data_IF_027566094986
#
_entry.id   IF_027566094986
#
_cell.length_a   1.000
_cell.length_b   1.000
_cell.length_c   1.000
_cell.angle_alpha   90.00
_cell.angle_beta   90.00
_cell.angle_gamma   90.00
#
_symmetry.space_group_name_H-M   'P 1'
#
loop_
_entity.id
_entity.type
_entity.pdbx_description
1 polymer ?
#
# COMPACT_ATOMS: atom_id res chain seq x y z
N UNK A 1 14.55 -11.97 -11.71
CA UNK A 1 13.23 -11.20 -11.16
C UNK A 1 12.72 -12.09 -10.41
N UNK A 2 11.78 -11.60 -8.69
CA UNK A 2 11.23 -12.93 -7.79
C UNK A 2 10.59 -11.35 -7.30
N UNK A 3 9.19 -12.39 -7.60
CA UNK A 3 7.58 -11.59 -7.07
C UNK A 3 7.45 -12.46 -6.01
N UNK A 4 7.31 -11.86 -4.83
CA UNK A 4 6.40 -12.73 -3.77
C UNK A 4 5.25 -12.02 -3.26
N UNK A 5 3.91 -12.65 -3.26
CA UNK A 5 2.31 -11.81 -2.89
C UNK A 5 2.25 -12.19 -1.43
N UNK A 6 1.75 -11.16 -1.31
CA UNK A 6 1.40 -10.78 0.19
C UNK A 6 -0.04 -10.44 0.19
N UNK A 7 -1.03 -11.34 0.88
CA UNK A 7 -2.56 -11.53 0.84
C UNK A 7 -2.83 -10.03 1.10
N UNK A 8 -3.82 -9.64 0.13
CA UNK A 8 -4.53 -8.05 0.57
C UNK A 8 -5.79 -8.68 0.54
N UNK A 9 -6.53 -7.46 1.29
CA UNK A 9 -8.25 -7.66 1.29
C UNK A 9 -9.17 -6.89 0.46
N UNK A 10 -9.67 -7.03 -0.45
CA UNK A 10 -10.76 -5.90 -1.76
C UNK A 10 -11.81 -6.88 -2.14
N UNK A 11 -13.04 -6.89 -1.76
CA UNK A 11 -14.13 -7.59 -2.43
C UNK A 11 -14.27 -9.20 -2.20
N UNK A 12 -15.63 -9.37 -2.71
CA UNK A 12 -16.62 -10.66 -2.19
C UNK A 12 -17.31 -10.72 -3.63
N UNK A 13 -17.20 -11.39 -4.35
CA UNK A 13 -16.70 -12.95 -4.43
C UNK A 13 -15.60 -13.41 -5.48
N UNK A 14 -14.53 -12.56 -5.07
CA UNK A 14 -13.08 -12.78 -6.37
C UNK A 14 -11.92 -13.07 -5.64
N UNK A 15 -11.54 -13.02 -4.43
CA UNK A 15 -10.05 -13.28 -4.04
C UNK A 15 -9.40 -14.73 -5.11
N UNK A 16 -8.06 -14.63 -4.85
CA UNK A 16 -7.18 -14.18 -4.26
C UNK A 16 -6.56 -12.69 -4.51
N UNK A 17 -6.40 -11.68 -3.69
CA UNK A 17 -5.69 -10.11 -4.44
C UNK A 17 -4.31 -9.89 -3.34
N UNK A 18 -3.92 -9.29 -4.23
CA UNK A 18 -2.23 -9.55 -3.28
C UNK A 18 -1.31 -7.85 -3.56
N UNK A 19 -0.68 -7.67 -2.50
CA UNK A 19 0.17 -7.31 -2.56
C UNK A 19 1.63 -8.12 -2.97
N UNK A 20 2.28 -7.06 -4.04
CA UNK A 20 3.27 -7.70 -4.71
C UNK A 20 4.73 -7.45 -4.54
N UNK A 21 5.53 -8.16 -3.45
CA UNK A 21 6.50 -7.37 -3.56
C UNK A 21 7.88 -8.07 -4.55
N UNK A 22 8.12 -7.16 -5.55
CA UNK A 22 9.33 -7.45 -6.61
C UNK A 22 10.70 -7.07 -6.16
N UNK A 23 11.09 -8.19 -6.12
CA UNK A 23 12.95 -8.11 -6.01
C UNK A 23 13.34 -8.40 -7.56
N UNK A 24 14.02 -7.31 -8.03
CA UNK A 24 15.36 -7.67 -8.99
C UNK A 24 16.21 -6.51 -8.47
N UNK A 25 17.85 -7.40 -9.08
CA UNK A 25 18.99 -7.36 -8.93
C UNK A 25 19.01 -7.27 -7.43
N UNK A 26 19.56 -5.63 -6.14
CA UNK A 26 20.10 -5.58 -5.31
C UNK A 26 18.24 -4.69 -4.93
N UNK A 27 17.55 -3.97 -5.64
CA UNK A 27 16.66 -3.36 -5.58
C UNK A 27 14.91 -4.24 -5.16
N UNK A 28 14.33 -3.68 -4.59
CA UNK A 28 12.82 -4.01 -4.10
C UNK A 28 12.01 -2.96 -4.94
N UNK A 29 10.67 -3.21 -5.39
CA UNK A 29 9.76 -2.54 -5.62
C UNK A 29 8.20 -2.87 -4.75
N UNK A 30 7.03 -2.26 -3.98
CA UNK A 30 6.46 -2.99 -3.54
C UNK A 30 5.35 -1.93 -3.99
N UNK A 31 4.13 -3.06 -4.19
CA UNK A 31 2.29 -2.74 -4.90
C UNK A 31 1.71 -2.97 -4.18
N UNK A 32 0.60 -2.15 -3.66
CA UNK A 32 -0.33 -2.95 -2.46
C UNK A 32 -1.31 -3.69 -3.34
N UNK A 33 -1.49 -3.03 -4.67
CA UNK A 33 -2.65 -3.22 -5.55
C UNK A 33 -3.76 -2.26 -4.71
N UNK A 34 -4.84 -3.02 -4.28
CA UNK A 34 -6.14 -1.72 -3.84
C UNK A 34 -6.20 -2.85 -2.91
N UNK A 35 -6.20 -2.52 -1.64
CA UNK A 35 -6.91 -3.19 0.09
C UNK A 35 -7.44 -2.36 1.03
N UNK A 36 -7.66 -2.60 1.77
CA UNK A 36 -8.19 -1.94 3.43
C UNK A 36 -6.17 -2.72 3.57
N UNK A 37 -6.14 -1.82 5.16
CA UNK A 37 -5.18 -2.13 6.16
C UNK A 37 -5.23 -3.63 6.33
N UNK A 38 -4.04 -4.12 5.91
CA UNK A 38 -3.47 -5.64 6.51
C UNK A 38 -2.02 -5.89 6.90
N UNK A 39 -2.22 -6.47 7.93
CA UNK A 39 -0.61 -6.71 8.79
C UNK A 39 0.35 -7.01 7.95
N UNK A 40 -0.21 -8.03 6.38
CA UNK A 40 0.51 -8.68 5.66
C UNK A 40 1.32 -7.46 5.11
N UNK A 41 0.94 -6.23 4.92
CA UNK A 41 1.99 -4.64 3.92
C UNK A 41 2.94 -4.77 4.73
N UNK A 42 2.87 -4.86 5.87
CA UNK A 42 4.31 -4.95 6.70
C UNK A 42 5.04 -5.42 6.13
N UNK A 43 5.51 -6.84 6.11
CA UNK A 43 6.17 -7.72 6.13
C UNK A 43 6.76 -7.37 3.83
N UNK A 44 5.29 -7.16 3.67
CA UNK A 44 5.33 -6.92 1.78
C UNK A 44 6.52 -5.66 1.58
N UNK A 45 5.95 -4.74 2.09
CA UNK A 45 7.32 -3.83 1.97
C UNK A 45 8.34 -3.30 2.31
N UNK A 46 8.15 -3.87 3.26
CA UNK A 46 9.67 -4.23 4.39
C UNK A 46 11.09 -3.65 3.70
N UNK A 47 11.49 -2.91 4.15
CA UNK A 47 13.14 -2.17 3.57
C UNK A 47 12.79 -1.55 2.01
N UNK A 48 11.55 -1.77 1.52
CA UNK A 48 11.45 -1.50 0.02
C UNK A 48 12.31 -0.33 -0.48
N UNK A 49 13.03 -0.11 -1.54
CA UNK A 49 13.45 0.96 -2.57
C UNK A 49 12.15 2.33 -2.67
N UNK A 50 11.13 1.28 -3.05
CA UNK A 50 9.70 2.09 -3.45
C UNK A 50 8.67 1.32 -3.49
N UNK A 51 7.81 1.95 -2.74
CA UNK A 51 6.93 1.64 -2.24
C UNK A 51 5.68 2.20 -2.87
N UNK A 52 4.29 1.14 -3.43
CA UNK A 52 3.45 2.39 -4.21
C UNK A 52 2.34 1.48 -3.30
N UNK A 53 1.73 2.50 -2.79
CA UNK A 53 0.35 2.40 -1.49
C UNK A 53 -0.43 3.19 -2.15
N UNK A 54 -1.47 2.27 -1.86
CA UNK A 54 -3.02 2.89 -2.09
C UNK A 54 -3.23 4.23 -1.11
N UNK A 55 -4.17 5.01 -1.10
CA UNK A 55 -4.66 6.34 -0.33
C UNK A 55 -5.92 6.55 -1.06
N UNK A 56 -6.64 6.36 -0.90
CA UNK A 56 -8.36 6.41 -1.42
C UNK A 56 -8.41 7.52 -0.44
N UNK A 57 -8.85 7.48 0.79
CA UNK A 57 -9.24 8.14 1.28
C UNK A 57 -7.75 9.35 2.65
N UNK A 58 -7.64 10.56 3.14
CA UNK A 58 -6.87 10.75 3.90
C UNK A 58 -7.22 10.64 4.80
N UNK A 59 -7.78 10.48 5.50
CA UNK A 59 -8.16 10.78 7.14
C UNK A 59 -9.63 9.59 7.59
N UNK A 60 -9.99 8.97 6.95
CA UNK A 60 -10.79 8.18 6.63
C UNK A 60 -10.96 6.42 6.41
N UNK A 61 -10.81 6.07 7.14
CA UNK A 61 -10.71 4.23 7.38
C UNK A 61 -12.54 3.72 6.24
N UNK A 62 -12.42 2.90 5.13
CA UNK A 62 -13.68 2.60 4.89
C UNK A 62 -13.43 1.05 4.35
N UNK A 63 -14.19 -0.10 4.55
CA UNK A 63 -14.09 -1.48 3.56
C UNK A 63 -13.33 -1.28 2.72
N UNK A 64 -12.46 -2.20 2.27
CA UNK A 64 -11.76 -2.40 0.91
C UNK A 64 -10.72 -1.49 0.67
N UNK A 65 -10.62 -0.26 1.08
CA UNK A 65 -9.67 0.75 0.75
C UNK A 65 -8.53 1.14 1.64
N UNK A 66 -7.58 1.44 1.37
CA UNK A 66 -7.13 2.07 2.78
C UNK A 66 -6.58 3.78 2.54
N UNK A 67 -6.77 3.99 4.09
CA UNK A 67 -6.30 5.27 3.79
C UNK A 67 -5.26 5.89 4.40
N UNK A 68 -4.85 6.80 4.02
CA UNK A 68 -3.53 7.82 4.06
C UNK A 68 -2.89 7.79 5.79
N UNK A 69 -4.11 8.16 6.36
CA UNK A 69 -3.54 8.33 8.07
C UNK A 69 -3.23 6.98 8.59
N UNK A 70 -3.86 5.80 8.31
CA UNK A 70 -3.72 4.42 8.84
C UNK A 70 -1.84 3.98 7.87
N UNK A 71 -2.15 4.21 6.31
CA UNK A 71 -0.76 4.31 6.25
C UNK A 71 0.37 5.00 6.60
N UNK A 72 0.48 6.05 6.92
CA UNK A 72 1.03 6.49 8.15
C UNK A 72 1.66 5.93 9.25
N UNK A 73 0.79 5.66 9.94
CA UNK A 73 1.04 5.33 11.44
C UNK A 73 2.35 3.95 11.12
N UNK A 74 1.93 3.49 10.18
CA UNK A 74 2.87 2.28 9.70
C UNK A 74 4.20 2.37 9.13
N UNK A 75 4.49 3.39 8.19
CA UNK A 75 5.47 3.71 7.58
C UNK A 75 6.43 3.72 8.63
N UNK A 76 6.88 3.58 9.42
CA UNK A 76 7.51 3.92 10.17
C UNK A 76 8.13 2.01 10.39
N UNK A 77 7.51 0.97 10.87
CA UNK A 77 7.15 -0.35 10.81
C UNK A 77 7.46 -0.35 9.24
N UNK A 78 7.01 -0.47 8.21
CA UNK A 78 7.17 -0.79 6.93
C UNK A 78 9.11 0.13 6.73
N UNK A 79 9.38 0.85 6.74
CA UNK A 79 10.59 1.53 6.09
C UNK A 79 11.28 1.45 5.00
N UNK A 80 10.10 1.61 4.15
CA UNK A 80 10.61 2.21 2.73
C UNK A 80 11.25 3.12 2.74
N UNK A 81 12.25 3.06 1.50
CA UNK A 81 13.20 4.31 1.15
C UNK A 81 12.07 5.82 1.14
N UNK A 82 11.47 5.08 -0.39
CA UNK A 82 10.42 5.73 -0.72
C UNK A 82 8.83 5.77 -0.66
N UNK A 83 8.35 6.46 -0.94
CA UNK A 83 6.57 6.13 -0.86
C UNK A 83 6.36 6.91 -1.85
N UNK A 84 5.23 6.30 -3.01
CA UNK A 84 4.50 6.88 -3.65
C UNK A 84 2.83 6.68 -3.49
N UNK A 85 2.19 7.63 -3.44
CA UNK A 85 0.72 7.48 -3.16
C UNK A 85 0.08 7.37 -4.31
N UNK A 86 -1.21 6.45 -4.57
CA UNK A 86 -1.96 6.21 -5.70
C UNK A 86 -3.24 5.61 -5.40
N UNK A 87 -4.38 5.64 -6.32
CA UNK A 87 -5.32 5.41 -6.04
C UNK A 87 -6.37 6.02 -5.00
N UNK A 88 -6.25 7.30 -4.89
CA UNK A 88 -6.67 8.40 -4.52
C UNK A 88 -7.91 8.79 -4.96
N UNK A 89 -9.09 8.84 -4.40
CA UNK A 89 -10.63 9.52 -4.37
C UNK A 89 -10.70 10.65 -4.22
N UNK A 90 -11.85 11.69 -4.30
CA UNK A 90 -12.12 13.23 -4.48
C UNK A 90 -11.64 13.95 -3.26
N UNK A 91 -11.69 13.09 -2.17
CA UNK A 91 -11.61 13.44 -0.68
C UNK A 91 -10.09 13.60 -0.66
N UNK A 92 -9.02 12.74 -0.83
CA UNK A 92 -7.80 12.23 -1.07
C UNK A 92 -7.37 13.85 -1.87
N UNK A 93 -7.66 13.31 -3.25
CA UNK A 93 -7.58 14.24 -4.33
C UNK A 93 -7.14 15.98 -4.00
N UNK A 94 -8.60 16.39 -3.10
CA UNK A 94 -8.88 17.43 -2.69
C UNK A 94 -7.53 17.97 -1.06
N UNK A 95 -7.03 17.32 -0.38
CA UNK A 95 -5.92 17.56 0.29
C UNK A 95 -4.61 16.73 -0.26
N UNK A 96 -4.24 17.11 -1.60
CA UNK A 96 -2.96 16.26 -2.18
C UNK A 96 -1.90 17.40 -2.01
N UNK A 97 -2.31 19.22 -1.56
CA UNK A 97 -1.25 19.95 -1.38
C UNK A 97 -0.33 19.89 0.23
N UNK A 98 -1.40 19.21 1.05
CA UNK A 98 -0.81 19.00 2.62
C UNK A 98 -0.29 17.31 2.63
N UNK A 99 0.50 16.65 1.60
CA UNK A 99 1.31 15.72 1.83
C UNK A 99 2.61 15.24 0.60
#
# INVERSE_FOLDING_TARGET
VRVTPYLAKHGQPEGPFFALRIAAEDRVVTYTGDTEWVEALIPAARGADLFVAEAYFRDKSVPLHLDLATLERHLPAIGAKRVVLTHMSDDMLAQRDQV
#
